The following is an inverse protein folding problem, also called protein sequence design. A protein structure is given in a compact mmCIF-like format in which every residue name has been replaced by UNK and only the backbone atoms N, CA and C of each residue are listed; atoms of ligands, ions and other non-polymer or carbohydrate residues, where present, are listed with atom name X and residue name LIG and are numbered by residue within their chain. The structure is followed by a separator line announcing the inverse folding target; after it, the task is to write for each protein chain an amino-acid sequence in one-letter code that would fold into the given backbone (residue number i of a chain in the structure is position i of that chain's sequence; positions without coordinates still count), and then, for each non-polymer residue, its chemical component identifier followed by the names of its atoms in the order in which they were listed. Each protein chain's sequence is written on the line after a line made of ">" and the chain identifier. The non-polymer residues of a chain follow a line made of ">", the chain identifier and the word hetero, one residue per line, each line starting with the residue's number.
data_IF_456679093059
#
_entry.id   IF_456679093059
#
_cell.length_a   1.000
_cell.length_b   1.000
_cell.length_c   1.000
_cell.angle_alpha   90.00
_cell.angle_beta   90.00
_cell.angle_gamma   90.00
#
_symmetry.space_group_name_H-M   'P 1'
#
loop_
_entity.id
_entity.type
_entity.pdbx_description
1 polymer ?
#
# COMPACT_ATOMS: atom_id res chain seq x y z
N UNK A 1 -7.34 -37.69 -61.14
CA UNK A 1 -7.08 -36.13 -60.28
C UNK A 1 -8.83 -35.81 -59.82
N UNK A 2 -9.81 -36.01 -60.39
CA UNK A 2 -11.35 -35.79 -59.58
C UNK A 2 -11.53 -36.64 -58.39
N UNK A 3 -11.01 -37.67 -57.80
CA UNK A 3 -11.28 -38.22 -57.07
C UNK A 3 -10.36 -38.12 -55.70
N UNK A 4 -9.64 -36.81 -55.72
CA UNK A 4 -8.69 -36.05 -55.21
C UNK A 4 -8.76 -35.31 -54.28
N UNK A 5 -9.43 -34.46 -55.54
CA UNK A 5 -10.03 -33.31 -55.17
C UNK A 5 -11.19 -33.35 -53.76
N UNK A 6 -11.71 -34.40 -54.30
CA UNK A 6 -13.07 -34.61 -53.61
C UNK A 6 -13.03 -35.04 -52.36
N UNK A 7 -11.64 -35.90 -52.15
CA UNK A 7 -11.39 -36.22 -51.16
C UNK A 7 -11.18 -35.20 -50.28
N UNK A 8 -10.09 -34.22 -50.82
CA UNK A 8 -9.52 -33.00 -50.17
C UNK A 8 -10.77 -32.34 -49.71
N UNK A 9 -11.54 -31.53 -50.37
CA UNK A 9 -12.69 -31.15 -50.12
C UNK A 9 -13.38 -31.68 -49.06
N UNK A 10 -13.92 -32.89 -49.20
CA UNK A 10 -14.40 -33.66 -47.83
C UNK A 10 -13.60 -33.53 -46.39
N UNK A 11 -12.54 -33.60 -46.65
CA UNK A 11 -11.50 -33.23 -45.66
C UNK A 11 -11.41 -32.19 -44.90
N UNK A 12 -11.44 -31.02 -45.79
CA UNK A 12 -11.38 -29.71 -45.64
C UNK A 12 -12.60 -29.00 -44.45
N UNK A 13 -13.94 -29.88 -45.19
CA UNK A 13 -15.11 -29.60 -44.76
C UNK A 13 -15.19 -29.99 -43.36
N UNK A 14 -14.97 -31.21 -42.96
CA UNK A 14 -14.71 -32.04 -41.51
C UNK A 14 -13.98 -31.07 -40.48
N UNK A 15 -13.13 -30.70 -41.00
CA UNK A 15 -12.05 -29.94 -40.31
C UNK A 15 -12.21 -28.49 -40.13
N UNK A 16 -12.96 -27.99 -41.64
CA UNK A 16 -13.65 -26.49 -41.08
C UNK A 16 -15.30 -26.88 -40.05
N UNK A 17 -15.89 -28.03 -39.74
CA UNK A 17 -17.29 -28.27 -38.85
C UNK A 17 -16.25 -28.61 -37.63
N UNK A 18 -15.14 -29.41 -36.92
CA UNK A 18 -14.67 -29.59 -36.01
C UNK A 18 -13.83 -28.26 -35.46
N UNK A 19 -13.98 -27.39 -36.52
CA UNK A 19 -13.52 -25.54 -35.66
C UNK A 19 -14.89 -25.07 -35.46
N UNK A 20 -15.18 -24.65 -35.54
CA UNK A 20 -16.67 -24.29 -35.09
C UNK A 20 -16.97 -24.72 -34.16
N UNK A 21 -16.97 -25.93 -33.48
CA UNK A 21 -17.57 -26.90 -32.45
C UNK A 21 -16.68 -26.32 -31.15
N UNK A 22 -15.15 -26.17 -31.82
CA UNK A 22 -14.29 -25.58 -30.72
C UNK A 22 -14.79 -24.28 -30.73
N UNK A 23 -14.64 -23.44 -31.19
CA UNK A 23 -15.38 -22.35 -31.53
C UNK A 23 -16.45 -22.01 -30.11
N UNK A 24 -17.51 -22.54 -29.99
CA UNK A 24 -18.69 -22.50 -29.38
C UNK A 24 -17.95 -22.89 -28.11
N UNK A 25 -17.08 -24.34 -27.99
CA UNK A 25 -17.01 -24.51 -26.56
C UNK A 25 -15.99 -23.54 -25.69
N UNK A 26 -15.11 -22.88 -26.82
CA UNK A 26 -14.43 -21.91 -26.11
C UNK A 26 -15.58 -20.22 -25.46
N UNK A 27 -16.07 -20.08 -26.61
CA UNK A 27 -17.49 -19.29 -26.13
C UNK A 27 -17.94 -19.35 -24.90
N UNK A 28 -19.07 -20.96 -24.63
CA UNK A 28 -19.08 -21.28 -23.74
C UNK A 28 -17.96 -21.33 -22.78
N UNK A 29 -17.11 -21.28 -22.38
CA UNK A 29 -16.55 -21.60 -21.42
C UNK A 29 -16.05 -20.03 -20.74
N UNK A 30 -15.37 -18.87 -21.74
CA UNK A 30 -15.78 -17.35 -21.28
C UNK A 30 -16.97 -16.97 -20.77
N UNK A 31 -17.84 -17.36 -21.70
CA UNK A 31 -19.37 -16.99 -20.77
C UNK A 31 -19.11 -17.58 -19.25
N UNK A 32 -18.91 -18.50 -18.90
CA UNK A 32 -18.97 -19.19 -17.42
C UNK A 32 -17.91 -18.35 -16.75
N UNK A 33 -16.65 -18.39 -16.87
CA UNK A 33 -15.67 -17.48 -16.27
C UNK A 33 -16.17 -15.82 -16.52
N UNK A 34 -16.57 -15.29 -17.14
CA UNK A 34 -17.18 -14.04 -16.66
C UNK A 34 -18.24 -13.93 -15.59
N UNK A 35 -19.30 -14.78 -15.39
CA UNK A 35 -20.54 -15.11 -14.64
C UNK A 35 -20.12 -15.60 -13.17
N UNK A 36 -19.10 -16.50 -13.32
CA UNK A 36 -17.81 -16.24 -12.20
C UNK A 36 -17.49 -15.66 -11.32
N UNK A 37 -16.64 -14.58 -12.07
CA UNK A 37 -15.68 -13.08 -11.38
C UNK A 37 -17.25 -12.39 -11.00
N UNK A 38 -18.30 -12.22 -11.91
CA UNK A 38 -19.15 -11.16 -11.51
C UNK A 38 -19.82 -11.71 -10.24
N UNK A 39 -19.89 -12.63 -10.14
CA UNK A 39 -20.41 -13.49 -8.37
C UNK A 39 -19.41 -13.37 -7.48
N UNK A 40 -18.30 -13.37 -8.09
CA UNK A 40 -16.88 -13.76 -6.69
C UNK A 40 -16.75 -11.64 -6.24
N UNK A 41 -16.80 -10.81 -6.94
CA UNK A 41 -17.04 -9.58 -7.14
C UNK A 41 -18.06 -9.41 -6.09
N UNK A 42 -19.31 -9.64 -6.46
CA UNK A 42 -20.50 -9.41 -5.73
C UNK A 42 -20.16 -9.82 -4.14
N UNK A 43 -19.90 -11.00 -4.02
CA UNK A 43 -19.69 -11.88 -3.04
C UNK A 43 -18.44 -11.06 -1.53
N UNK A 44 -17.27 -10.57 -2.78
CA UNK A 44 -16.65 -9.83 -2.08
C UNK A 44 -17.48 -7.74 -1.22
N UNK A 45 -17.61 -7.69 -2.32
CA UNK A 45 -18.12 -6.54 -1.40
C UNK A 45 -19.27 -6.55 -0.70
N UNK A 46 -19.89 -7.56 -0.85
CA UNK A 46 -21.14 -8.25 0.50
C UNK A 46 -20.33 -8.51 1.34
N UNK A 47 -18.96 -9.14 1.67
CA UNK A 47 -18.47 -9.36 3.08
C UNK A 47 -18.12 -8.28 3.22
N UNK A 48 -17.29 -7.11 2.55
CA UNK A 48 -17.14 -5.86 3.07
C UNK A 48 -17.88 -4.85 3.99
N UNK A 49 -19.17 -5.27 3.31
CA UNK A 49 -20.39 -4.23 3.95
C UNK A 49 -20.47 -5.02 5.44
N UNK A 50 -20.56 -5.97 5.53
CA UNK A 50 -21.03 -6.92 7.03
C UNK A 50 -19.63 -6.81 7.93
N UNK A 51 -18.42 -6.70 7.24
CA UNK A 51 -17.41 -6.82 7.95
C UNK A 51 -16.98 -5.28 8.50
N UNK A 52 -17.69 -4.22 8.10
CA UNK A 52 -17.34 -2.57 8.36
C UNK A 52 -18.62 -2.98 9.26
N UNK A 53 -19.79 -3.18 9.26
CA UNK A 53 -20.57 -3.17 10.32
C UNK A 53 -20.58 -3.19 11.90
N UNK A 54 -19.48 -4.54 11.73
CA UNK A 54 -19.28 -5.41 13.16
C UNK A 54 -17.69 -4.63 13.42
N UNK A 55 -16.89 -3.99 12.67
CA UNK A 55 -16.03 -3.06 12.76
C UNK A 55 -16.00 -2.17 13.85
N UNK A 56 -17.42 -1.08 13.86
CA UNK A 56 -17.44 -0.12 14.55
C UNK A 56 -18.13 0.25 16.26
N UNK A 57 -18.08 -1.51 16.70
CA UNK A 57 -17.65 -1.23 18.24
C UNK A 57 -16.65 -1.37 18.74
N UNK A 58 -15.46 -0.85 18.11
CA UNK A 58 -14.37 -0.62 18.84
C UNK A 58 -14.32 0.66 17.82
N UNK A 59 -13.52 1.52 18.90
CA UNK A 59 -13.27 2.69 18.50
C UNK A 59 -11.88 2.64 17.52
N UNK A 60 -11.82 2.85 16.18
CA UNK A 60 -10.96 2.47 15.36
C UNK A 60 -9.72 3.25 15.11
N UNK A 61 -8.47 3.30 16.26
CA UNK A 61 -7.39 4.19 16.13
C UNK A 61 -6.59 4.26 14.72
N UNK A 62 -6.43 5.42 14.19
CA UNK A 62 -5.52 6.01 13.14
C UNK A 62 -4.75 6.81 13.30
N UNK A 63 -3.40 6.53 13.60
CA UNK A 63 -2.24 6.85 13.73
C UNK A 63 -2.04 7.73 12.57
N UNK A 64 -1.33 9.13 13.08
CA UNK A 64 -0.62 9.72 11.87
C UNK A 64 1.00 9.86 11.96
N UNK A 65 1.16 9.18 11.03
CA UNK A 65 3.05 8.38 11.30
C UNK A 65 3.64 9.53 9.87
N UNK A 66 4.18 10.54 10.72
CA UNK A 66 5.07 11.95 10.22
C UNK A 66 6.43 11.30 9.88
N UNK A 67 6.96 11.38 8.78
CA UNK A 67 8.47 10.80 8.47
C UNK A 67 9.35 12.17 7.83
N UNK A 68 10.00 12.52 9.13
CA UNK A 68 11.09 13.76 9.03
C UNK A 68 12.58 13.19 9.33
N UNK A 69 13.58 14.26 8.37
CA UNK A 69 14.51 13.73 8.52
C UNK A 69 15.56 14.90 9.39
N UNK A 70 15.95 16.25 8.38
CA UNK A 70 16.74 17.39 8.78
C UNK A 70 16.11 19.00 9.04
N UNK A 71 14.87 18.90 8.16
CA UNK A 71 14.29 19.83 8.27
C UNK A 71 13.32 20.31 9.16
N UNK A 72 13.90 21.47 10.12
CA UNK A 72 13.33 22.15 11.32
C UNK A 72 12.21 22.62 10.90
N UNK A 73 11.65 22.62 9.47
CA UNK A 73 10.05 22.98 8.94
C UNK A 73 8.91 22.01 9.52
N UNK A 74 9.38 20.99 9.85
CA UNK A 74 8.69 19.91 10.35
C UNK A 74 7.54 20.87 11.69
N UNK A 75 8.26 21.66 11.94
CA UNK A 75 7.43 22.69 12.94
C UNK A 75 6.02 22.53 12.31
N UNK A 76 5.54 23.14 11.24
CA UNK A 76 4.44 24.12 10.72
C UNK A 76 3.49 22.72 10.40
N UNK A 77 4.21 21.43 9.87
CA UNK A 77 3.37 20.05 9.58
C UNK A 77 3.00 19.85 10.83
N UNK A 78 3.74 19.58 11.87
CA UNK A 78 2.67 19.21 13.04
C UNK A 78 2.08 20.51 13.93
N UNK A 79 2.36 21.57 13.60
CA UNK A 79 1.44 22.78 14.30
C UNK A 79 0.18 22.84 13.67
N UNK A 80 0.02 22.47 12.74
CA UNK A 80 -0.90 22.16 11.57
C UNK A 80 -1.81 20.71 12.28
N UNK A 81 -1.36 19.49 12.07
CA UNK A 81 -1.93 18.10 12.91
C UNK A 81 -2.21 18.47 14.03
N UNK A 82 -1.76 19.33 14.82
CA UNK A 82 -2.66 19.53 16.52
C UNK A 82 -3.57 20.00 16.28
N UNK A 83 -3.60 21.68 15.50
CA UNK A 83 -4.60 22.65 15.03
C UNK A 83 -5.47 21.74 14.76
N UNK A 84 -5.71 20.87 14.11
CA UNK A 84 -6.70 20.26 13.26
C UNK A 84 -7.28 19.09 13.89
N UNK A 85 -6.41 17.98 14.51
CA UNK A 85 -6.91 16.97 14.98
C UNK A 85 -8.05 17.06 15.78
N UNK A 86 -8.99 16.29 15.59
CA UNK A 86 -10.14 16.61 16.06
C UNK A 86 -10.43 15.38 17.27
N UNK A 87 -9.54 14.54 17.64
CA UNK A 87 -9.38 13.43 18.51
C UNK A 87 -8.04 13.00 19.31
N UNK A 88 -8.01 12.48 20.43
CA UNK A 88 -6.29 12.46 20.45
C UNK A 88 -6.02 11.05 20.62
N UNK A 89 -6.85 10.19 21.17
CA UNK A 89 -7.24 8.99 20.92
C UNK A 89 -7.30 8.13 20.12
N UNK A 90 -7.89 8.81 19.50
CA UNK A 90 -8.39 8.53 18.08
C UNK A 90 -7.16 8.82 16.89
N UNK A 91 -6.67 9.79 16.91
CA UNK A 91 -5.34 9.97 15.83
C UNK A 91 -4.30 10.31 16.36
N UNK A 92 -3.31 9.78 17.43
CA UNK A 92 -1.97 9.31 18.22
C UNK A 92 -1.05 9.54 16.89
N UNK A 93 -0.46 11.22 17.29
CA UNK A 93 1.03 11.04 16.21
C UNK A 93 2.39 10.57 16.42
N UNK A 94 2.49 10.13 15.52
CA UNK A 94 3.79 9.40 15.73
C UNK A 94 4.47 9.86 14.39
N UNK A 95 5.98 10.65 15.38
CA UNK A 95 7.05 11.49 14.40
C UNK A 95 8.19 10.30 14.53
N UNK A 96 8.02 9.96 13.14
CA UNK A 96 9.63 8.93 12.61
C UNK A 96 10.56 9.80 12.22
N UNK A 97 11.55 9.93 12.73
CA UNK A 97 12.89 11.06 12.64
C UNK A 97 14.19 10.23 12.46
N UNK A 98 14.69 10.47 11.19
CA UNK A 98 15.69 10.14 10.56
C UNK A 98 17.13 10.73 10.68
N UNK A 99 18.44 10.39 9.68
CA UNK A 99 19.32 11.10 10.20
C UNK A 99 20.32 12.14 11.18
N UNK A 100 19.47 11.85 12.32
CA UNK A 100 20.26 12.32 13.40
C UNK A 100 20.52 13.34 14.14
N UNK A 101 19.83 14.44 13.03
CA UNK A 101 19.71 16.00 12.98
C UNK A 101 18.80 16.37 14.83
N UNK A 102 19.88 16.79 15.24
CA UNK A 102 19.81 17.52 16.45
C UNK A 102 18.28 18.36 16.86
N UNK A 103 18.47 19.41 15.93
CA UNK A 103 18.03 20.85 15.63
C UNK A 103 16.58 20.35 14.95
N UNK A 104 16.20 19.45 14.34
CA UNK A 104 14.58 18.95 13.62
C UNK A 104 14.28 17.87 15.38
N UNK A 105 15.61 17.19 15.84
CA UNK A 105 14.81 16.40 16.76
C UNK A 105 14.40 17.48 17.87
N UNK A 106 15.13 18.35 18.52
CA UNK A 106 14.67 19.42 19.41
C UNK A 106 13.33 20.19 19.19
N UNK A 107 12.94 20.36 18.04
CA UNK A 107 11.74 20.77 17.60
C UNK A 107 10.67 19.94 17.85
N UNK A 108 11.05 18.53 17.53
CA UNK A 108 9.71 17.19 17.89
C UNK A 108 9.31 17.34 19.26
N UNK A 109 10.78 17.42 19.38
CA UNK A 109 10.96 16.69 21.41
C UNK A 109 10.06 17.84 22.25
N UNK A 110 9.73 19.10 21.85
CA UNK A 110 8.76 20.35 22.16
C UNK A 110 7.61 20.16 22.20
N UNK A 111 6.84 19.29 21.06
CA UNK A 111 5.86 18.95 20.92
C UNK A 111 5.17 17.09 21.66
N UNK A 112 6.32 16.85 21.57
CA UNK A 112 6.07 15.71 22.55
C UNK A 112 5.67 16.14 24.22
N UNK A 113 7.01 16.73 25.04
CA UNK A 113 7.07 17.19 26.06
C UNK A 113 5.34 17.96 26.25
N UNK A 114 4.93 18.54 25.08
CA UNK A 114 3.88 19.28 25.55
C UNK A 114 2.50 18.46 25.41
N UNK A 115 2.51 17.48 24.79
CA UNK A 115 1.24 16.29 24.26
C UNK A 115 2.43 15.15 24.36
N UNK A 116 1.45 13.88 25.80
CA UNK A 116 1.82 12.78 25.45
C UNK A 116 1.12 11.85 25.07
N UNK A 117 0.28 12.22 23.66
CA UNK A 117 -0.30 11.64 22.78
C UNK A 117 0.69 11.93 21.24
N UNK A 118 1.54 12.37 21.38
CA UNK A 118 2.69 12.59 20.58
C UNK A 118 4.17 12.10 20.78
N UNK A 119 4.17 11.20 19.73
CA UNK A 119 5.68 10.25 20.24
C UNK A 119 6.55 10.49 19.56
N UNK A 120 7.81 10.11 19.41
CA UNK A 120 9.08 10.34 18.94
C UNK A 120 9.57 8.85 18.58
N UNK A 121 10.18 8.56 17.40
CA UNK A 121 11.12 7.63 17.22
C UNK A 121 12.08 7.75 16.45
N UNK A 122 13.28 6.93 16.80
CA UNK A 122 14.27 7.35 16.04
C UNK A 122 15.16 6.00 15.01
N UNK A 123 15.25 6.14 13.63
CA UNK A 123 15.00 5.14 13.02
C UNK A 123 17.13 5.04 13.36
N UNK A 124 17.52 3.57 14.05
CA UNK A 124 18.62 3.06 14.67
C UNK A 124 19.94 3.15 13.48
N UNK A 125 19.88 3.05 12.26
CA UNK A 125 20.82 2.72 11.47
C UNK A 125 21.05 3.98 10.66
N UNK A 126 22.10 5.08 11.11
CA UNK A 126 22.67 5.88 10.31
C UNK A 126 23.46 5.70 9.30
N UNK A 127 23.95 4.25 9.12
CA UNK A 127 25.05 4.13 8.57
C UNK A 127 24.11 4.28 6.64
N UNK A 128 25.76 4.23 6.17
CA UNK A 128 26.38 4.69 4.63
C UNK A 128 25.59 3.25 3.82
N UNK A 129 24.70 3.54 2.55
CA UNK A 129 24.58 2.20 2.20
C UNK A 129 25.38 2.16 0.73
N UNK A 130 26.40 1.07 0.72
CA UNK A 130 26.93 0.74 -0.05
C UNK A 130 26.40 0.96 -1.67
N UNK A 131 26.93 1.69 -2.66
CA UNK A 131 26.20 1.62 -3.71
C UNK A 131 27.32 1.86 -4.79
N UNK A 132 27.11 1.05 -6.07
CA UNK A 132 27.92 1.13 -7.40
C UNK A 132 28.23 2.76 -7.92
N UNK A 133 29.07 2.90 -8.19
CA UNK A 133 29.64 4.54 -8.59
C UNK A 133 28.22 4.82 -10.09
N UNK A 134 27.50 4.26 -10.29
CA UNK A 134 26.55 4.62 -11.27
C UNK A 134 25.17 4.88 -10.72
N UNK A 135 25.03 4.11 -9.30
CA UNK A 135 23.83 4.81 -7.99
C UNK A 135 23.73 5.46 -7.35
N UNK A 136 25.05 5.97 -7.32
CA UNK A 136 25.53 7.15 -6.18
C UNK A 136 24.52 8.28 -5.61
N UNK A 137 24.15 8.52 -6.75
CA UNK A 137 23.03 10.43 -7.31
C UNK A 137 21.96 9.66 -6.45
N UNK A 138 21.57 8.52 -6.55
CA UNK A 138 20.21 7.99 -5.69
C UNK A 138 20.54 7.22 -4.34
N UNK A 139 21.63 7.93 -3.45
CA UNK A 139 21.77 7.32 -1.62
C UNK A 139 20.36 7.94 -1.71
N UNK A 140 20.05 9.19 -1.80
CA UNK A 140 19.18 9.53 -0.97
C UNK A 140 17.25 8.65 -0.71
N UNK A 141 17.37 8.12 -2.17
CA UNK A 141 16.26 7.13 -2.15
C UNK A 141 16.20 5.89 -1.47
N UNK A 142 17.60 5.55 -1.12
CA UNK A 142 17.71 4.56 -0.42
C UNK A 142 17.73 4.65 0.76
N UNK A 143 17.79 5.95 1.14
CA UNK A 143 17.61 5.74 3.01
C UNK A 143 16.33 6.51 3.27
N UNK A 144 15.73 6.64 1.98
CA UNK A 144 13.77 7.31 2.60
C UNK A 144 14.01 5.79 2.59
N UNK A 145 13.93 4.80 1.42
CA UNK A 145 13.38 3.39 1.39
C UNK A 145 13.36 2.75 2.78
N UNK A 146 14.73 3.04 3.22
CA UNK A 146 15.02 2.52 4.78
C UNK A 146 14.55 2.52 5.77
N UNK A 147 14.21 4.10 5.92
CA UNK A 147 13.14 5.04 6.51
C UNK A 147 11.84 4.93 7.21
N UNK A 148 11.37 4.25 5.51
CA UNK A 148 9.74 4.05 5.72
C UNK A 148 9.47 2.88 5.94
N UNK A 149 10.56 1.58 5.09
CA UNK A 149 10.31 0.31 6.29
C UNK A 149 10.72 0.39 7.58
N UNK A 150 11.22 0.99 8.34
CA UNK A 150 11.62 1.17 9.62
C UNK A 150 10.42 1.45 9.88
N UNK A 151 9.85 2.93 9.97
CA UNK A 151 8.77 3.18 10.41
C UNK A 151 7.59 2.65 10.03
N UNK A 152 6.89 2.10 9.24
CA UNK A 152 5.76 1.31 9.08
C UNK A 152 5.99 0.09 9.74
N UNK A 153 7.07 -0.60 10.04
CA UNK A 153 7.25 -1.80 10.53
C UNK A 153 7.15 -1.38 12.10
N UNK A 154 7.86 0.05 12.63
CA UNK A 154 7.40 0.20 13.91
C UNK A 154 5.93 0.22 14.54
N UNK A 155 5.09 0.81 13.72
CA UNK A 155 3.73 1.57 13.79
C UNK A 155 2.74 0.06 13.54
N UNK A 156 3.13 -0.64 12.61
CA UNK A 156 2.01 -1.80 11.80
C UNK A 156 2.65 -2.98 12.65
N UNK A 157 3.48 -3.14 12.80
CA UNK A 157 4.06 -4.50 13.57
C UNK A 157 4.73 -4.06 14.79
N UNK A 158 5.01 -3.08 15.64
CA UNK A 158 5.74 -2.93 16.57
C UNK A 158 5.14 -2.63 17.60
N UNK A 159 3.87 -1.72 17.32
CA UNK A 159 2.34 -0.82 17.88
C UNK A 159 1.00 -1.71 17.58
N UNK A 160 1.43 -2.45 16.84
CA UNK A 160 0.06 -3.41 16.28
C UNK A 160 -1.52 -2.63 15.69
N UNK A 161 -0.65 -1.72 14.86
CA UNK A 161 -2.32 -0.44 14.50
C UNK A 161 -2.68 -1.15 13.22
N UNK A 162 -3.76 -1.32 13.21
CA UNK A 162 -4.75 -1.89 11.48
C UNK A 162 -4.01 -0.72 10.15
N UNK A 163 -4.35 0.29 10.65
CA UNK A 163 -4.09 1.38 9.52
C UNK A 163 -2.79 2.57 9.78
N UNK A 164 -2.78 2.78 9.16
CA UNK A 164 -1.84 4.29 9.07
C UNK A 164 -1.84 5.94 7.95
N UNK A 165 -1.96 7.08 8.83
CA UNK A 165 -2.01 8.05 7.67
C UNK A 165 -0.76 8.66 8.27
N UNK A 166 -0.22 8.06 6.49
CA UNK A 166 1.66 9.22 6.47
C UNK A 166 1.26 10.58 5.90
N UNK A 167 2.57 11.03 6.26
CA UNK A 167 2.63 12.52 6.16
C UNK A 167 3.81 12.62 6.30
N UNK A 168 4.84 13.99 4.99
CA UNK A 168 5.96 13.99 4.96
C UNK A 168 5.91 15.50 6.09
N UNK A 169 7.82 16.13 6.21
CA UNK A 169 8.12 17.25 6.94
C UNK A 169 7.84 18.31 5.77
#
# INVERSE_FOLDING_TARGET
>A
MEVELDKLQNKMRDQLSDSYKLLEKVKSRLKKTEDKIIEDIARESFKAENDIDMALDGSIVLPILVIACDRVTVKRCLDNLVKFRPDKDTFPIIVSQDCGHNETYKVIRSFTDADPSITVVQQPELSEIPLPRAKVKFKGYYKIARHYRFALNHVLVGLEYDAVIIVED
#
